data_IF_620255411095
#
_entry.id   IF_620255411095
#
_cell.length_a   1.000
_cell.length_b   1.000
_cell.length_c   1.000
_cell.angle_alpha   90.00
_cell.angle_beta   90.00
_cell.angle_gamma   90.00
#
_symmetry.space_group_name_H-M   'P 1'
#
loop_
_entity.id
_entity.type
_entity.pdbx_description
1 polymer ?
#
# COMPACT_ATOMS: atom_id res chain seq x y z
N UNK A 1 -44.52 -23.63 49.69
CA UNK A 1 -44.89 -23.92 48.77
C UNK A 1 -43.49 -22.16 47.54
N UNK A 2 -42.53 -22.57 48.21
CA UNK A 2 -41.67 -21.61 47.21
C UNK A 2 -41.41 -21.55 45.94
N UNK A 3 -41.76 -21.04 45.37
CA UNK A 3 -42.25 -21.00 43.75
C UNK A 3 -40.28 -19.94 43.60
N UNK A 4 -39.39 -20.64 42.95
CA UNK A 4 -38.87 -20.54 42.20
C UNK A 4 -38.79 -20.01 40.79
N UNK A 5 -38.56 -18.84 40.39
CA UNK A 5 -38.73 -18.34 39.03
C UNK A 5 -37.26 -18.62 38.41
N UNK A 6 -37.21 -19.75 37.62
CA UNK A 6 -35.96 -19.33 36.84
C UNK A 6 -36.21 -18.12 35.79
N UNK A 7 -35.26 -17.25 35.82
CA UNK A 7 -34.59 -16.45 34.92
C UNK A 7 -33.84 -16.43 33.61
N UNK A 8 -34.35 -16.53 32.73
CA UNK A 8 -33.77 -16.81 31.47
C UNK A 8 -33.03 -15.43 31.42
N UNK A 9 -31.48 -15.83 31.24
CA UNK A 9 -30.77 -14.68 30.79
C UNK A 9 -29.93 -15.40 29.38
N UNK A 10 -30.91 -14.39 28.41
CA UNK A 10 -30.59 -14.59 26.79
C UNK A 10 -29.41 -13.44 26.87
N UNK A 11 -28.12 -14.22 26.24
CA UNK A 11 -26.93 -13.69 25.92
C UNK A 11 -27.10 -13.45 24.60
N UNK A 12 -28.13 -12.28 24.31
CA UNK A 12 -27.79 -11.61 23.12
C UNK A 12 -25.58 -11.23 22.82
N UNK A 13 -25.65 -12.24 22.03
CA UNK A 13 -24.43 -12.22 21.26
C UNK A 13 -24.88 -11.08 19.83
N UNK A 14 -24.44 -10.09 19.99
CA UNK A 14 -24.17 -9.24 19.08
C UNK A 14 -22.98 -10.07 18.50
N UNK A 15 -23.31 -10.91 17.34
CA UNK A 15 -22.54 -10.95 16.14
C UNK A 15 -21.99 -9.27 15.73
N UNK A 16 -20.45 -8.66 16.46
CA UNK A 16 -19.91 -7.65 15.97
C UNK A 16 -19.86 -8.16 14.42
N UNK A 17 -20.42 -7.29 13.39
CA UNK A 17 -20.35 -7.74 12.33
C UNK A 17 -19.26 -6.84 11.81
N UNK A 18 -17.56 -7.40 11.84
CA UNK A 18 -16.84 -6.95 11.68
C UNK A 18 -16.84 -5.81 10.58
N UNK A 19 -16.20 -5.09 10.64
CA UNK A 19 -16.04 -4.09 9.45
C UNK A 19 -15.59 -5.11 8.11
N UNK A 20 -16.01 -5.17 7.22
CA UNK A 20 -15.70 -5.68 6.07
C UNK A 20 -14.69 -5.16 5.95
N UNK A 21 -13.50 -5.09 6.25
CA UNK A 21 -12.35 -5.27 5.83
C UNK A 21 -12.91 -5.77 4.77
N UNK A 22 -11.81 -5.58 3.60
CA UNK A 22 -11.54 -6.33 2.51
C UNK A 22 -10.56 -7.32 3.05
N UNK A 23 -11.20 -8.76 3.30
CA UNK A 23 -10.31 -9.67 3.44
C UNK A 23 -10.02 -9.96 2.30
N UNK A 24 -8.73 -9.42 1.96
CA UNK A 24 -7.75 -10.09 0.73
C UNK A 24 -7.51 -11.27 0.72
N UNK A 25 -8.03 -11.56 -0.70
CA UNK A 25 -8.18 -13.11 -1.02
C UNK A 25 -7.34 -13.51 -2.24
N UNK A 26 -7.21 -14.86 -2.68
CA UNK A 26 -6.39 -15.18 -3.56
C UNK A 26 -7.53 -16.20 -4.33
N UNK A 27 -6.30 -16.46 -5.41
CA UNK A 27 -7.53 -17.77 -6.16
C UNK A 27 -6.26 -19.19 -5.78
N UNK A 28 -7.21 -20.13 -5.23
CA UNK A 28 -6.29 -22.15 -5.10
C UNK A 28 -6.80 -22.26 -6.22
N UNK A 29 -5.62 -22.97 -6.57
CA UNK A 29 -5.45 -24.23 -7.79
C UNK A 29 -5.36 -25.23 -7.30
N UNK A 30 -5.72 -26.16 -7.07
CA UNK A 30 -4.96 -27.42 -6.65
C UNK A 30 -3.90 -28.37 -7.80
N UNK A 31 -3.75 -27.62 -8.39
CA UNK A 31 -2.63 -28.83 -9.20
C UNK A 31 -3.04 -29.91 -9.95
N UNK A 32 -4.73 -29.92 -10.05
CA UNK A 32 -5.35 -31.06 -11.26
C UNK A 32 -5.82 -30.67 -12.12
N UNK A 33 -6.75 -29.35 -11.51
CA UNK A 33 -7.74 -28.92 -12.63
C UNK A 33 -7.78 -27.77 -12.58
N UNK A 34 -8.31 -26.70 -13.35
CA UNK A 34 -9.11 -25.52 -13.88
C UNK A 34 -8.03 -24.55 -13.79
N UNK A 35 -8.65 -23.22 -14.18
CA UNK A 35 -8.23 -21.61 -14.65
C UNK A 35 -9.03 -20.61 -14.67
N UNK A 36 -8.71 -19.46 -14.73
CA UNK A 36 -9.48 -18.51 -14.70
C UNK A 36 -8.88 -18.43 -16.55
N UNK A 37 -10.23 -17.66 -17.03
CA UNK A 37 -10.23 -17.72 -18.21
C UNK A 37 -10.86 -16.17 -18.99
N UNK A 38 -9.76 -15.01 -19.21
CA UNK A 38 -9.84 -14.15 -19.58
C UNK A 38 -10.03 -14.17 -20.78
N UNK A 39 -11.64 -13.19 -22.06
CA UNK A 39 -11.96 -13.23 -23.33
C UNK A 39 -10.32 -12.93 -23.89
N UNK A 40 -9.80 -13.43 -25.25
CA UNK A 40 -9.03 -12.84 -26.28
C UNK A 40 -9.54 -10.87 -26.00
N UNK A 41 -8.55 -10.38 -26.18
CA UNK A 41 -8.39 -9.18 -26.37
C UNK A 41 -6.90 -8.68 -27.29
N UNK A 42 -6.85 -7.74 -28.07
CA UNK A 42 -5.90 -7.12 -28.72
C UNK A 42 -4.63 -6.21 -27.81
N UNK A 43 -5.61 -5.65 -27.15
CA UNK A 43 -4.53 -5.20 -25.89
C UNK A 43 -3.95 -5.87 -25.33
N UNK A 44 -4.20 -7.28 -24.66
CA UNK A 44 -3.36 -8.34 -23.97
C UNK A 44 -2.70 -9.15 -24.78
N UNK A 45 -2.00 -8.56 -26.27
CA UNK A 45 -0.98 -9.34 -26.72
C UNK A 45 0.44 -8.71 -26.78
N UNK A 46 0.07 -7.36 -26.03
CA UNK A 46 1.40 -7.13 -25.29
C UNK A 46 2.26 -6.34 -26.35
N UNK A 47 1.88 -5.93 -27.68
CA UNK A 47 2.85 -5.73 -28.64
C UNK A 47 2.53 -4.54 -29.49
N UNK A 48 3.30 -3.35 -29.49
CA UNK A 48 3.52 -2.37 -30.37
C UNK A 48 3.48 -2.39 -31.31
N UNK A 49 3.27 -2.72 -32.32
CA UNK A 49 3.36 -2.72 -33.64
C UNK A 49 4.36 -4.34 -34.32
N UNK A 50 3.71 -5.24 -35.15
CA UNK A 50 4.12 -5.81 -36.03
C UNK A 50 5.93 -6.57 -35.74
N UNK A 51 6.64 -5.77 -35.61
CA UNK A 51 8.32 -6.15 -35.43
C UNK A 51 8.55 -5.26 -34.20
N UNK A 52 8.25 -4.94 -33.37
CA UNK A 52 8.89 -5.02 -31.87
C UNK A 52 7.66 -4.95 -30.48
N UNK A 53 7.82 -5.35 -29.35
CA UNK A 53 7.22 -5.83 -28.75
C UNK A 53 8.18 -5.46 -27.17
N UNK A 54 7.41 -4.56 -26.35
CA UNK A 54 7.74 -4.74 -24.96
C UNK A 54 6.71 -4.50 -23.91
N UNK A 55 7.03 -4.64 -22.58
CA UNK A 55 5.48 -5.03 -21.74
C UNK A 55 6.42 -5.92 -20.53
N UNK A 56 5.69 -5.73 -19.27
CA UNK A 56 5.76 -6.75 -18.14
C UNK A 56 4.46 -7.77 -17.91
N UNK A 57 4.81 -8.45 -17.13
CA UNK A 57 3.77 -9.62 -16.40
C UNK A 57 4.33 -9.24 -15.21
N UNK A 58 3.20 -9.79 -14.22
CA UNK A 58 3.58 -10.36 -12.94
C UNK A 58 2.16 -10.97 -12.46
N UNK A 59 3.02 -11.39 -11.16
CA UNK A 59 2.06 -12.14 -10.32
C UNK A 59 2.50 -12.05 -8.65
N UNK A 60 1.49 -12.34 -8.15
CA UNK A 60 2.24 -13.09 -6.42
C UNK A 60 1.56 -14.55 -6.70
N UNK A 61 2.79 -15.40 -6.24
CA UNK A 61 2.06 -16.64 -5.86
C UNK A 61 2.43 -17.18 -4.69
N UNK A 62 2.18 -18.45 -4.36
CA UNK A 62 2.55 -19.17 -3.65
C UNK A 62 2.26 -20.73 -3.56
N UNK A 63 3.44 -21.44 -3.58
CA UNK A 63 3.59 -22.84 -4.03
C UNK A 63 2.70 -23.69 -3.11
N UNK A 64 1.89 -25.24 -2.97
CA UNK A 64 2.00 -26.08 -2.27
C UNK A 64 3.18 -27.00 -2.08
N UNK A 65 3.67 -27.23 -2.80
CA UNK A 65 4.82 -28.21 -3.26
C UNK A 65 6.12 -27.34 -3.91
N UNK A 66 6.59 -26.94 -3.13
CA UNK A 66 8.42 -26.61 -3.60
C UNK A 66 9.37 -27.36 -4.46
N UNK A 67 9.03 -28.56 -3.92
CA UNK A 67 10.02 -29.71 -4.84
C UNK A 67 9.33 -30.55 -6.08
N UNK A 68 8.18 -29.82 -6.84
CA UNK A 68 7.27 -30.37 -7.79
C UNK A 68 8.30 -29.91 -8.98
N UNK A 69 8.61 -30.80 -9.56
CA UNK A 69 9.09 -31.00 -11.19
C UNK A 69 8.38 -30.66 -12.32
N UNK A 70 7.61 -29.86 -12.44
CA UNK A 70 6.88 -29.53 -13.15
C UNK A 70 6.42 -28.11 -13.75
N UNK A 71 6.42 -27.48 -15.01
CA UNK A 71 6.08 -26.00 -15.56
C UNK A 71 4.59 -25.82 -15.38
N UNK A 72 4.84 -24.97 -14.07
CA UNK A 72 3.42 -24.52 -13.40
C UNK A 72 3.63 -23.17 -14.07
N UNK A 73 2.15 -23.26 -14.72
CA UNK A 73 1.64 -22.00 -15.33
C UNK A 73 0.71 -20.95 -14.57
N UNK A 74 1.64 -19.81 -14.45
CA UNK A 74 1.02 -18.67 -13.54
C UNK A 74 0.23 -17.59 -14.85
N UNK A 75 0.84 -17.49 -15.74
CA UNK A 75 0.07 -16.61 -17.01
C UNK A 75 0.39 -17.51 -18.80
N UNK A 76 -0.84 -17.85 -19.46
CA UNK A 76 -0.46 -18.15 -20.81
C UNK A 76 -1.28 -17.82 -22.13
N UNK A 77 -1.32 -17.03 -22.63
CA UNK A 77 -1.89 -16.68 -23.57
C UNK A 77 -1.11 -16.98 -25.08
N UNK A 78 -0.89 -18.25 -25.20
CA UNK A 78 -0.55 -18.97 -26.56
C UNK A 78 -0.61 -20.54 -26.54
N UNK A 79 -1.07 -20.97 -27.84
CA UNK A 79 -1.50 -22.47 -27.78
C UNK A 79 -0.60 -23.41 -27.29
N UNK A 80 0.92 -23.47 -27.62
CA UNK A 80 1.59 -24.58 -27.00
C UNK A 80 2.85 -23.84 -27.17
N UNK A 81 3.97 -24.00 -26.14
CA UNK A 81 5.18 -23.97 -25.81
C UNK A 81 5.76 -23.51 -26.61
N UNK A 82 5.94 -24.10 -28.01
CA UNK A 82 6.72 -23.50 -28.79
C UNK A 82 6.33 -22.97 -30.13
N UNK A 83 5.11 -22.24 -29.55
CA UNK A 83 4.10 -21.89 -30.80
C UNK A 83 4.84 -20.33 -31.06
N UNK A 84 5.00 -19.60 -32.45
CA UNK A 84 5.09 -18.25 -32.61
C UNK A 84 4.37 -17.46 -31.84
N UNK A 85 3.24 -17.59 -32.15
CA UNK A 85 2.36 -16.24 -31.44
C UNK A 85 2.23 -16.39 -30.35
N UNK A 86 2.21 -15.34 -29.18
CA UNK A 86 1.67 -15.32 -27.82
C UNK A 86 3.24 -15.51 -26.67
N UNK A 87 2.83 -15.51 -25.70
CA UNK A 87 3.97 -15.71 -24.35
C UNK A 87 3.00 -15.96 -22.95
N UNK A 88 4.31 -17.06 -22.51
CA UNK A 88 4.00 -17.86 -20.78
C UNK A 88 4.74 -17.34 -20.18
N UNK A 89 4.35 -17.56 -18.77
CA UNK A 89 5.05 -17.29 -17.93
C UNK A 89 4.59 -18.16 -17.07
N UNK A 90 5.41 -19.21 -16.26
CA UNK A 90 5.75 -20.20 -15.67
C UNK A 90 6.88 -20.32 -14.74
N UNK A 91 7.02 -21.19 -13.50
CA UNK A 91 7.34 -21.75 -12.46
C UNK A 91 7.95 -23.02 -12.72
N UNK A 92 9.07 -23.73 -12.30
CA UNK A 92 9.36 -25.06 -12.20
C UNK A 92 9.75 -25.32 -10.77
N UNK A 93 9.32 -25.30 -9.59
CA UNK A 93 10.14 -25.44 -8.21
C UNK A 93 11.52 -26.19 -7.77
N UNK A 94 11.36 -27.42 -8.32
CA UNK A 94 12.08 -28.36 -8.17
C UNK A 94 13.57 -27.62 -9.29
N UNK A 95 13.59 -27.14 -9.91
CA UNK A 95 14.73 -26.56 -11.37
C UNK A 95 14.72 -25.13 -10.30
N UNK A 96 14.50 -24.75 -9.53
CA UNK A 96 14.11 -23.34 -9.18
C UNK A 96 14.51 -22.55 -10.07
N UNK A 97 13.66 -22.18 -10.99
CA UNK A 97 13.56 -21.51 -12.30
C UNK A 97 11.78 -20.71 -12.55
N UNK A 98 11.95 -19.53 -13.05
CA UNK A 98 10.95 -18.48 -13.78
C UNK A 98 11.05 -18.89 -14.69
N UNK A 99 10.75 -19.14 -15.93
CA UNK A 99 10.67 -18.97 -17.12
C UNK A 99 9.58 -18.01 -17.67
N UNK A 100 10.27 -16.96 -18.85
CA UNK A 100 9.10 -16.20 -20.13
C UNK A 100 9.86 -17.00 -21.06
N UNK A 101 8.49 -17.21 -21.76
CA UNK A 101 8.38 -17.85 -23.04
C UNK A 101 7.61 -17.41 -24.19
N UNK A 102 8.57 -16.83 -25.26
CA UNK A 102 7.94 -15.68 -25.87
C UNK A 102 8.36 -16.21 -27.26
N UNK A 103 8.12 -15.41 -28.76
CA UNK A 103 8.79 -15.88 -29.76
C UNK A 103 8.94 -17.12 -30.17
N UNK A 104 8.27 -18.03 -30.22
CA UNK A 104 8.62 -19.61 -30.49
C UNK A 104 8.69 -20.45 -29.37
N UNK A 105 9.87 -21.43 -29.16
CA UNK A 105 10.34 -21.77 -28.37
C UNK A 105 11.52 -20.92 -27.18
N UNK A 106 11.57 -19.45 -28.14
CA UNK A 106 12.69 -18.52 -27.34
C UNK A 106 12.37 -18.67 -25.59
N UNK A 107 13.34 -18.28 -24.69
CA UNK A 107 12.87 -18.06 -23.52
C UNK A 107 13.95 -17.24 -22.75
N UNK A 108 13.22 -16.38 -21.48
CA UNK A 108 13.95 -15.69 -20.80
C UNK A 108 13.97 -16.74 -19.27
N UNK A 109 14.87 -16.66 -18.17
CA UNK A 109 14.95 -17.32 -17.15
C UNK A 109 15.81 -16.57 -16.08
N UNK A 110 15.13 -16.58 -14.93
CA UNK A 110 15.30 -16.53 -13.72
C UNK A 110 15.93 -17.47 -12.64
N UNK A 111 16.90 -17.41 -12.07
CA UNK A 111 16.82 -18.52 -10.78
C UNK A 111 16.33 -17.94 -9.38
N UNK A 112 15.23 -18.92 -8.64
CA UNK A 112 14.20 -18.60 -7.56
C UNK A 112 14.57 -19.85 -7.02
N UNK A 113 14.36 -19.64 -5.10
CA UNK A 113 14.08 -20.36 -4.18
C UNK A 113 12.97 -20.52 -4.11
N UNK A 114 12.21 -22.14 -4.78
CA UNK A 114 10.57 -22.36 -4.15
C UNK A 114 11.05 -22.70 -2.65
N UNK A 115 9.41 -22.06 -2.08
CA UNK A 115 8.90 -21.89 -1.56
C UNK A 115 7.41 -21.83 -1.31
N UNK A 116 6.54 -22.19 0.12
CA UNK A 116 5.63 -22.16 0.46
C UNK A 116 5.09 -20.70 0.66
N UNK A 117 6.09 -19.67 1.14
CA UNK A 117 5.78 -17.86 1.01
C UNK A 117 5.33 -17.66 -0.08
N UNK A 118 4.43 -16.56 -0.14
CA UNK A 118 4.40 -15.71 -1.17
C UNK A 118 5.12 -15.35 -1.46
N UNK A 119 5.38 -15.26 -2.82
CA UNK A 119 6.58 -14.55 -3.81
C UNK A 119 6.38 -13.86 -4.54
N UNK A 120 6.60 -12.27 -5.12
CA UNK A 120 6.44 -11.86 -6.28
C UNK A 120 7.14 -12.39 -7.60
N UNK A 121 6.80 -12.33 -8.44
CA UNK A 121 7.56 -12.75 -10.28
C UNK A 121 7.23 -11.39 -10.84
N UNK A 122 7.87 -10.73 -11.56
CA UNK A 122 7.73 -10.06 -12.58
C UNK A 122 8.73 -10.57 -13.73
N UNK A 123 8.21 -10.60 -14.68
CA UNK A 123 9.38 -10.24 -16.36
C UNK A 123 8.68 -9.19 -17.16
N UNK A 124 9.73 -8.68 -17.42
CA UNK A 124 10.08 -7.43 -17.63
C UNK A 124 10.54 -7.27 -19.28
N UNK A 125 10.31 -7.08 -20.48
CA UNK A 125 10.87 -6.94 -21.31
C UNK A 125 10.76 -6.01 -22.87
N UNK A 126 11.54 -6.00 -23.37
CA UNK A 126 12.14 -4.53 -24.42
C UNK A 126 12.75 -5.47 -25.86
N UNK A 127 11.78 -5.57 -27.07
CA UNK A 127 12.26 -6.01 -28.14
C UNK A 127 12.72 -7.98 -27.48
N UNK A 128 13.68 -8.18 -27.82
CA UNK A 128 14.64 -9.20 -28.10
C UNK A 128 15.14 -9.84 -26.38
N UNK A 129 14.75 -9.07 -25.57
CA UNK A 129 15.55 -8.94 -24.36
C UNK A 129 14.63 -9.09 -23.22
N UNK A 130 14.69 -9.92 -21.97
CA UNK A 130 13.64 -9.78 -21.00
C UNK A 130 15.04 -9.62 -19.37
N UNK A 131 14.27 -8.93 -18.21
CA UNK A 131 14.54 -9.42 -17.42
C UNK A 131 13.51 -10.02 -16.44
N UNK A 132 13.90 -10.93 -15.34
CA UNK A 132 12.98 -11.64 -14.14
C UNK A 132 13.58 -11.33 -13.03
N UNK A 133 12.28 -10.81 -12.52
CA UNK A 133 12.55 -10.45 -11.05
C UNK A 133 11.86 -11.25 -9.90
N UNK A 134 12.39 -11.27 -8.76
CA UNK A 134 11.96 -12.35 -7.58
C UNK A 134 11.82 -11.72 -6.36
N UNK A 135 10.47 -11.30 -6.05
CA UNK A 135 10.64 -9.90 -4.54
C UNK A 135 11.47 -9.13 -4.64
N UNK A 136 11.18 -8.12 -5.70
CA UNK A 136 12.13 -6.76 -6.39
C UNK A 136 13.16 -7.13 -6.69
N UNK A 137 14.03 -8.35 -6.41
CA UNK A 137 15.29 -8.39 -7.06
C UNK A 137 15.78 -8.91 -8.54
N UNK A 138 16.41 -8.46 -9.48
CA UNK A 138 16.88 -8.89 -10.54
C UNK A 138 17.56 -10.72 -10.43
N UNK A 139 17.25 -11.35 -10.98
CA UNK A 139 17.81 -12.70 -10.82
C UNK A 139 17.98 -13.41 -12.18
N UNK A 140 17.76 -12.55 -13.39
CA UNK A 140 18.18 -13.09 -14.39
C UNK A 140 19.36 -13.62 -14.58
N UNK A 141 19.17 -15.31 -15.42
CA UNK A 141 20.10 -15.91 -16.00
C UNK A 141 20.27 -15.59 -17.38
N UNK A 142 19.17 -15.97 -17.89
CA UNK A 142 19.14 -15.83 -19.86
C UNK A 142 18.32 -14.75 -19.94
N UNK A 143 18.39 -14.00 -20.63
CA UNK A 143 17.69 -12.67 -20.92
C UNK A 143 16.97 -12.63 -22.15
N UNK A 144 17.34 -13.91 -23.05
CA UNK A 144 17.28 -14.02 -24.48
C UNK A 144 15.44 -14.77 -24.66
N UNK A 145 14.51 -13.51 -25.73
CA UNK A 145 14.03 -13.76 -25.81
C UNK A 145 13.58 -13.52 -27.70
N UNK A 146 12.34 -13.94 -28.52
CA UNK A 146 12.01 -13.79 -29.28
C UNK A 146 11.20 -12.81 -29.43
N UNK A 147 11.02 -12.06 -30.43
CA UNK A 147 9.64 -10.86 -30.48
C UNK A 147 8.34 -11.32 -30.07
N UNK A 148 7.80 -10.77 -29.36
CA UNK A 148 6.09 -11.07 -28.94
C UNK A 148 5.18 -10.77 -30.44
N UNK A 149 4.58 -11.82 -31.09
CA UNK A 149 3.54 -11.42 -31.84
C UNK A 149 2.46 -11.74 -31.51
N UNK A 150 1.36 -11.22 -31.34
CA UNK A 150 0.22 -11.17 -31.24
C UNK A 150 -0.70 -12.49 -31.25
N UNK A 151 -1.36 -13.17 -30.35
CA UNK A 151 -1.90 -14.65 -30.39
C UNK A 151 -3.49 -14.25 -30.30
N UNK A 152 -4.54 -14.87 -30.58
CA UNK A 152 -5.86 -14.88 -31.01
C UNK A 152 -6.72 -15.66 -30.17
N UNK A 153 -5.99 -16.44 -28.53
CA UNK A 153 -6.10 -16.82 -27.98
C UNK A 153 -6.77 -15.76 -26.92
N UNK A 154 -7.84 -16.74 -25.89
CA UNK A 154 -7.88 -16.43 -24.69
C UNK A 154 -6.46 -16.15 -23.85
N UNK A 155 -6.62 -15.01 -22.83
CA UNK A 155 -5.40 -15.15 -21.75
C UNK A 155 -5.82 -16.21 -20.62
N UNK A 156 -4.81 -17.47 -19.73
CA UNK A 156 -5.51 -17.70 -18.75
C UNK A 156 -4.39 -17.73 -17.74
N UNK A 157 -4.95 -17.68 -16.59
CA UNK A 157 -3.99 -17.66 -15.23
C UNK A 157 -4.24 -18.88 -14.47
N UNK A 158 -3.33 -18.94 -13.54
CA UNK A 158 -3.10 -20.66 -13.82
C UNK A 158 -3.39 -21.89 -14.69
N UNK A 159 -3.36 -22.05 -15.49
CA UNK A 159 -3.43 -22.93 -16.64
C UNK A 159 -2.53 -22.75 -18.12
N UNK A 160 -2.54 -23.72 -19.13
CA UNK A 160 -2.10 -23.08 -19.88
C UNK A 160 -3.41 -22.70 -21.01
N UNK A 161 -3.36 -22.40 -22.20
CA UNK A 161 -4.34 -21.28 -22.94
C UNK A 161 -5.00 -22.83 -24.19
N UNK A 162 -5.78 -22.80 -24.17
CA UNK A 162 -7.07 -24.06 -24.68
C UNK A 162 -6.01 -25.59 -24.52
N UNK A 163 -5.53 -25.18 -23.44
CA UNK A 163 -5.78 -26.79 -22.41
C UNK A 163 -6.99 -27.53 -22.24
N UNK A 164 -7.00 -29.18 -22.24
CA UNK A 164 -7.45 -29.29 -21.26
C UNK A 164 -7.93 -28.96 -19.77
N UNK A 165 -9.00 -29.20 -19.44
CA UNK A 165 -9.30 -28.72 -18.01
C UNK A 165 -8.53 -29.37 -16.89
N UNK A 166 -7.89 -30.70 -17.47
CA UNK A 166 -7.31 -31.65 -16.67
C UNK A 166 -5.56 -31.05 -17.23
N UNK A 167 -4.51 -30.89 -16.93
CA UNK A 167 -3.29 -31.03 -17.13
C UNK A 167 -2.39 -30.97 -15.90
N UNK A 168 -1.15 -31.76 -16.05
CA UNK A 168 -0.41 -31.62 -15.36
C UNK A 168 0.50 -30.24 -15.04
N UNK A 169 0.34 -29.91 -15.93
CA UNK A 169 0.69 -28.00 -15.96
C UNK A 169 0.39 -26.92 -15.36
N UNK A 170 -1.05 -27.72 -14.83
CA UNK A 170 -1.85 -26.82 -13.98
C UNK A 170 -1.35 -26.50 -12.73
N UNK A 171 -1.54 -24.86 -12.56
CA UNK A 171 -0.65 -24.45 -11.44
C UNK A 171 -0.66 -25.08 -9.90
N UNK A 172 -0.43 -25.43 -8.92
CA UNK A 172 -0.54 -26.25 -7.69
C UNK A 172 0.01 -25.06 -6.77
N UNK A 173 -0.77 -24.07 -6.05
CA UNK A 173 -0.70 -23.45 -5.21
C UNK A 173 -1.70 -21.97 -5.17
N UNK A 174 -1.45 -21.04 -5.11
CA UNK A 174 -2.45 -19.89 -5.32
C UNK A 174 -1.75 -18.65 -5.42
N UNK A 175 -2.39 -18.02 -6.27
CA UNK A 175 -2.12 -16.84 -7.61
C UNK A 175 -3.06 -15.57 -7.14
N UNK A 176 -2.33 -14.40 -7.10
CA UNK A 176 -2.83 -12.88 -6.18
C UNK A 176 -2.13 -12.04 -7.55
N UNK A 177 -2.89 -11.08 -7.35
CA UNK A 177 -2.31 -9.67 -7.92
C UNK A 177 -1.35 -9.85 -9.29
N UNK A 178 -2.20 -10.66 -10.24
CA UNK A 178 -2.03 -10.47 -11.66
C UNK A 178 -2.06 -9.33 -12.26
N UNK A 179 -0.57 -8.81 -12.99
CA UNK A 179 -0.87 -7.37 -13.44
C UNK A 179 -0.33 -7.32 -14.84
N UNK A 180 -0.57 -6.63 -16.33
CA UNK A 180 0.03 -6.80 -17.53
C UNK A 180 0.28 -5.22 -17.57
N UNK A 181 1.81 -4.72 -18.32
CA UNK A 181 1.57 -3.95 -18.59
C UNK A 181 2.35 -3.22 -20.13
N UNK A 182 1.88 -2.58 -21.09
CA UNK A 182 2.14 -2.95 -22.17
C UNK A 182 4.08 -1.78 -22.75
N UNK A 183 4.34 -1.86 -21.54
CA UNK A 183 5.87 -0.99 -21.46
C UNK A 183 6.57 -2.06 -20.74
N UNK A 184 8.03 -1.77 -20.72
CA UNK A 184 8.86 -2.37 -19.59
C UNK A 184 9.36 -1.34 -18.24
N UNK A 185 8.54 -1.97 -17.25
CA UNK A 185 8.88 -1.73 -15.94
C UNK A 185 10.35 -1.95 -15.74
N UNK A 186 11.10 -0.91 -14.88
CA UNK A 186 12.15 -0.21 -14.73
C UNK A 186 12.74 -1.28 -13.40
N UNK A 187 14.10 -1.60 -12.89
CA UNK A 187 14.25 -1.90 -11.85
C UNK A 187 13.84 -0.90 -10.89
N UNK A 188 13.50 0.60 -10.45
CA UNK A 188 13.24 0.88 -9.62
C UNK A 188 11.89 0.75 -9.27
N UNK A 189 10.54 0.86 -10.74
CA UNK A 189 9.19 0.81 -10.33
C UNK A 189 8.65 -1.04 -9.67
N UNK A 190 9.67 -1.78 -10.31
CA UNK A 190 9.92 -3.12 -9.61
C UNK A 190 9.66 -3.14 -8.01
N UNK A 191 11.14 -2.35 -7.90
CA UNK A 191 11.45 -2.38 -6.14
C UNK A 191 10.10 -1.81 -5.35
N UNK A 192 9.86 -0.76 -5.95
CA UNK A 192 8.16 0.25 -5.82
C UNK A 192 7.20 -1.00 -5.49
N UNK A 193 6.87 -1.18 -6.79
CA UNK A 193 5.76 -2.63 -6.68
C UNK A 193 5.94 -3.61 -5.54
N UNK A 194 7.36 -4.15 -5.26
CA UNK A 194 7.26 -5.43 -4.14
C UNK A 194 7.37 -4.58 -2.75
N UNK A 195 7.81 -3.45 -2.72
CA UNK A 195 7.74 -2.97 -1.39
C UNK A 195 7.94 -3.85 -0.09
N UNK A 196 8.84 -4.47 -0.11
CA UNK A 196 9.53 -5.15 0.55
C UNK A 196 8.59 -6.85 1.32
N UNK A 197 7.83 -7.25 0.11
CA UNK A 197 7.42 -7.86 0.70
C UNK A 197 5.66 -7.95 0.76
N UNK A 198 5.23 -6.38 0.80
CA UNK A 198 4.22 -6.23 0.71
C UNK A 198 3.60 -5.99 -0.61
N UNK A 199 2.44 -6.18 -0.53
CA UNK A 199 1.54 -6.06 -2.15
C UNK A 199 0.95 -4.84 -2.37
N UNK A 200 1.46 -3.68 -3.08
CA UNK A 200 0.75 -2.44 -4.06
C UNK A 200 -0.19 -2.54 -4.67
N UNK A 201 -1.00 -1.70 -4.57
CA UNK A 201 -2.29 -1.62 -5.38
C UNK A 201 -1.50 -0.62 -6.48
N UNK A 202 -1.26 -1.62 -8.18
CA UNK A 202 -0.30 -1.29 -8.60
C UNK A 202 -0.95 -0.27 -9.96
N UNK A 203 -2.64 0.56 -9.22
CA UNK A 203 -3.44 1.13 -9.97
C UNK A 203 -2.60 3.06 -9.45
N UNK A 204 -2.41 2.80 -8.22
CA UNK A 204 -2.11 4.14 -7.39
C UNK A 204 -0.44 4.59 -7.99
N UNK A 205 0.15 4.24 -7.98
CA UNK A 205 1.34 4.03 -8.73
C UNK A 205 1.52 5.13 -10.07
N UNK A 206 2.06 5.93 -10.04
CA UNK A 206 2.26 7.31 -11.15
C UNK A 206 2.87 6.83 -12.02
N UNK A 207 3.98 5.96 -11.79
CA UNK A 207 5.01 5.49 -12.88
C UNK A 207 4.59 4.12 -13.96
N UNK A 208 3.95 3.26 -12.95
CA UNK A 208 3.20 2.44 -13.73
C UNK A 208 1.57 2.41 -14.00
N UNK A 209 0.93 3.14 -13.53
CA UNK A 209 -0.23 3.23 -14.26
C UNK A 209 -0.61 3.44 -15.48
N UNK A 210 -0.06 4.24 -16.44
CA UNK A 210 -0.21 4.82 -17.70
C UNK A 210 0.21 3.75 -18.10
N UNK A 211 0.76 2.33 -18.56
CA UNK A 211 0.93 1.51 -19.35
C UNK A 211 0.15 -0.18 -18.74
N UNK A 212 -0.46 0.34 -17.50
CA UNK A 212 -1.39 -1.24 -17.21
C UNK A 212 -2.20 -1.32 -18.77
N UNK A 213 -2.26 -2.40 -18.58
CA UNK A 213 -3.35 -2.77 -19.65
C UNK A 213 -4.49 -3.85 -19.17
N UNK A 214 -4.36 -5.36 -18.17
CA UNK A 214 -5.07 -5.59 -17.40
C UNK A 214 -4.50 -5.52 -16.05
N UNK A 215 -5.13 -5.73 -14.62
CA UNK A 215 -4.79 -5.83 -13.45
C UNK A 215 -5.84 -6.74 -12.24
N UNK A 216 -5.68 -7.87 -12.21
CA UNK A 216 -6.74 -9.04 -11.26
C UNK A 216 -6.44 -8.86 -9.93
N UNK A 217 -7.18 -8.15 -9.33
CA UNK A 217 -6.69 -8.45 -7.57
C UNK A 217 -7.24 -9.54 -6.95
N UNK A 218 -7.79 -10.40 -7.99
CA UNK A 218 -8.70 -11.07 -6.85
C UNK A 218 -8.93 -11.42 -5.57
N UNK A 219 -9.98 -10.04 -5.22
CA UNK A 219 -10.57 -9.75 -4.09
C UNK A 219 -11.95 -10.23 -4.16
N UNK A 220 -12.43 -10.54 -4.82
CA UNK A 220 -13.72 -11.08 -4.95
C UNK A 220 -14.35 -11.83 -4.20
N UNK A 221 -13.54 -12.74 -3.56
CA UNK A 221 -13.71 -13.77 -2.40
C UNK A 221 -14.91 -14.94 -2.36
N UNK A 222 -15.61 -14.72 -3.74
CA UNK A 222 -17.25 -15.91 -3.97
C UNK A 222 -17.17 -15.47 -5.33
N UNK A 223 -17.55 -16.19 -6.04
CA UNK A 223 -18.26 -16.12 -7.48
C UNK A 223 -17.47 -16.89 -8.02
N UNK A 224 -17.65 -16.86 -9.37
CA UNK A 224 -16.92 -17.53 -10.63
C UNK A 224 -16.22 -16.70 -11.05
N UNK A 225 -16.13 -15.49 -11.27
CA UNK A 225 -15.75 -13.98 -11.81
C UNK A 225 -14.35 -13.34 -11.06
N UNK A 226 -13.52 -12.73 -11.86
CA UNK A 226 -12.22 -12.09 -11.23
C UNK A 226 -12.44 -10.82 -12.35
N UNK A 227 -12.67 -9.76 -11.58
CA UNK A 227 -12.92 -8.39 -11.96
C UNK A 227 -11.07 -7.68 -12.39
N UNK A 228 -11.68 -7.68 -13.74
CA UNK A 228 -10.20 -6.76 -13.76
C UNK A 228 -10.31 -5.23 -13.10
N UNK A 229 -9.42 -4.52 -12.63
CA UNK A 229 -9.22 -3.67 -12.36
C UNK A 229 -9.77 -1.83 -13.10
N UNK A 230 -10.55 -2.02 -14.62
CA UNK A 230 -11.06 -1.24 -15.31
C UNK A 230 -12.03 -1.60 -15.68
N UNK A 231 -12.59 -3.32 -15.77
CA UNK A 231 -13.49 -4.18 -16.18
C UNK A 231 -13.89 -4.04 -17.15
N UNK A 232 -12.45 -4.23 -18.08
CA UNK A 232 -12.36 -4.34 -19.58
C UNK A 232 -12.22 -5.78 -19.64
N UNK A 233 -11.62 -6.01 -18.95
CA UNK A 233 -11.30 -7.77 -19.01
C UNK A 233 -11.20 -8.93 -18.14
N UNK A 234 -12.20 -8.92 -17.41
CA UNK A 234 -13.05 -9.54 -15.97
C UNK A 234 -12.47 -11.47 -17.12
N UNK A 235 -12.30 -12.18 -15.84
CA UNK A 235 -12.09 -13.31 -16.10
C UNK A 235 -13.11 -14.15 -15.89
N UNK A 236 -13.74 -15.23 -16.16
CA UNK A 236 -14.16 -16.74 -15.60
C UNK A 236 -13.69 -17.38 -14.98
N UNK A 237 -14.01 -18.14 -13.59
CA UNK A 237 -13.08 -19.42 -12.78
C UNK A 237 -13.95 -20.78 -13.75
N UNK A 238 -12.92 -21.89 -14.03
CA UNK A 238 -13.37 -22.66 -15.07
C UNK A 238 -13.04 -23.97 -13.33
N UNK A 239 -13.30 -25.20 -13.75
CA UNK A 239 -12.37 -26.15 -13.01
C UNK A 239 -12.66 -26.27 -11.29
N UNK A 240 -11.97 -26.66 -10.68
CA UNK A 240 -11.91 -26.87 -9.60
C UNK A 240 -10.89 -25.15 -8.78
N UNK A 241 -10.95 -24.37 -9.31
CA UNK A 241 -10.44 -23.07 -8.48
C UNK A 241 -11.56 -22.84 -7.29
N UNK A 242 -10.39 -22.11 -6.16
CA UNK A 242 -11.66 -21.85 -5.07
C UNK A 242 -10.71 -20.51 -4.43
N UNK A 243 -11.76 -19.83 -3.80
CA UNK A 243 -11.22 -18.60 -3.10
C UNK A 243 -10.73 -19.20 -1.89
N UNK A 244 -9.87 -18.04 -1.43
CA UNK A 244 -8.49 -18.75 -0.29
C UNK A 244 -8.62 -17.43 0.31
N UNK A 245 -8.60 -17.01 1.39
CA UNK A 245 -7.99 -16.47 3.27
C UNK A 245 -6.82 -16.06 2.99
N UNK A 246 -6.10 -16.73 2.37
CA UNK A 246 -4.78 -16.74 2.73
C UNK A 246 -4.15 -15.85 1.60
N UNK A 247 -3.75 -14.75 1.30
CA UNK A 247 -3.41 -13.98 0.19
C UNK A 247 -1.92 -13.39 0.79
N UNK A 248 -0.85 -12.65 -0.25
CA UNK A 248 0.15 -11.70 -0.02
C UNK A 248 -0.35 -11.12 1.21
N UNK A 249 0.34 -10.41 2.07
CA UNK A 249 0.47 -9.27 3.05
C UNK A 249 0.14 -7.84 1.90
N UNK A 250 -1.26 -7.75 1.63
CA UNK A 250 -1.37 -6.21 1.02
C UNK A 250 -0.82 -5.45 2.18
N UNK A 251 -0.62 -4.38 1.97
CA UNK A 251 0.02 -3.08 2.51
C UNK A 251 -0.63 -2.19 1.58
N UNK A 252 -1.64 -1.69 2.39
CA UNK A 252 -2.77 -0.29 2.20
C UNK A 252 -1.86 0.16 3.01
N UNK A 253 -0.37 0.73 2.50
CA UNK A 253 0.41 1.93 2.57
C UNK A 253 -0.73 3.10 2.26
N UNK A 254 -0.84 3.62 3.47
CA UNK A 254 -0.84 5.14 3.04
C UNK A 254 -0.28 5.95 2.10
N UNK A 255 -0.09 6.25 0.85
CA UNK A 255 0.66 6.99 -0.27
C UNK A 255 0.69 8.18 0.58
N UNK A 256 1.74 8.28 1.35
CA UNK A 256 1.76 9.39 2.69
C UNK A 256 2.44 10.52 1.62
N UNK A 257 0.95 10.78 0.68
CA UNK A 257 0.95 12.06 0.19
C UNK A 257 0.40 13.19 0.66
N UNK A 258 0.51 14.76 1.04
CA UNK A 258 -0.41 15.36 1.21
C UNK A 258 -1.06 16.27 -0.14
N UNK A 259 -2.31 17.09 0.47
CA UNK A 259 -3.02 17.96 -0.10
C UNK A 259 -3.07 18.84 0.44
N UNK A 260 -3.18 20.31 0.01
CA UNK A 260 -3.80 21.24 0.72
C UNK A 260 -5.01 21.80 0.00
N UNK A 261 -5.69 22.44 1.51
CA UNK A 261 -6.98 23.35 1.13
C UNK A 261 -7.00 24.12 0.06
N UNK A 262 -6.06 24.44 -0.30
CA UNK A 262 -6.16 25.71 -1.21
C UNK A 262 -5.72 25.00 -2.64
N UNK A 263 -5.74 23.93 -3.07
CA UNK A 263 -5.79 23.13 -4.52
C UNK A 263 -6.99 22.47 -4.42
N UNK A 264 -7.43 22.51 -5.71
CA UNK A 264 -8.40 22.28 -6.10
C UNK A 264 -8.43 20.71 -6.02
N UNK A 265 -9.71 20.26 -4.80
CA UNK A 265 -10.06 18.69 -4.68
C UNK A 265 -9.31 18.49 -3.11
N UNK A 266 -8.48 19.55 -2.57
CA UNK A 266 -8.24 19.27 -1.39
C UNK A 266 -8.79 18.98 0.18
N UNK A 267 -8.10 18.70 1.13
CA UNK A 267 -9.17 19.00 2.31
C UNK A 267 -9.70 20.08 2.79
N UNK A 268 -11.22 19.84 2.69
CA UNK A 268 -11.87 20.97 3.58
C UNK A 268 -11.39 21.45 5.15
N UNK A 269 -11.01 22.57 5.40
CA UNK A 269 -10.94 23.13 6.40
C UNK A 269 -12.58 22.82 7.42
N UNK A 270 -12.20 22.34 8.50
CA UNK A 270 -13.08 22.49 9.21
C UNK A 270 -12.70 21.83 10.88
N UNK A 271 -12.45 23.34 11.29
CA UNK A 271 -11.80 22.99 13.19
C UNK A 271 -12.85 22.55 14.18
N UNK A 272 -12.59 21.50 14.58
CA UNK A 272 -12.97 21.03 15.51
C UNK A 272 -12.59 21.38 16.81
N UNK A 273 -13.39 22.40 17.76
CA UNK A 273 -13.31 22.90 19.03
C UNK A 273 -13.41 21.87 20.03
N UNK A 274 -12.11 20.97 20.66
CA UNK A 274 -12.23 20.20 21.54
C UNK A 274 -12.09 20.67 22.95
N UNK A 275 -11.75 22.39 23.48
CA UNK A 275 -11.13 22.86 24.43
C UNK A 275 -12.17 22.57 25.55
N UNK A 276 -13.30 22.34 25.00
CA UNK A 276 -14.72 22.02 26.04
C UNK A 276 -14.97 20.85 26.59
N UNK A 277 -14.86 19.99 25.40
CA UNK A 277 -15.24 18.27 25.26
C UNK A 277 -14.30 17.45 25.74
N UNK A 278 -12.52 17.80 25.29
CA UNK A 278 -11.52 17.39 25.20
C UNK A 278 -11.19 17.28 26.79
N UNK A 279 -10.08 15.91 27.31
CA UNK A 279 -9.14 15.70 28.28
C UNK A 279 -7.83 17.17 28.02
N UNK A 280 -8.02 17.73 28.71
CA UNK A 280 -6.48 18.59 29.00
C UNK A 280 -5.58 18.11 29.35
N UNK A 281 -4.43 18.26 28.96
CA UNK A 281 -2.74 18.30 28.81
C UNK A 281 -1.99 18.64 29.61
N UNK A 282 -2.07 18.37 30.84
CA UNK A 282 -1.46 19.07 31.92
C UNK A 282 0.43 19.14 31.98
N UNK A 283 0.49 19.93 31.11
CA UNK A 283 1.87 20.57 30.39
C UNK A 283 2.40 22.02 30.65
N UNK A 284 3.24 22.59 30.85
CA UNK A 284 3.60 24.07 30.46
C UNK A 284 5.09 24.15 30.45
N UNK A 285 5.76 25.46 30.43
CA UNK A 285 6.57 25.74 30.06
C UNK A 285 7.70 25.07 28.82
N UNK A 286 8.98 25.43 28.35
CA UNK A 286 9.94 25.48 27.78
C UNK A 286 10.04 23.87 27.86
N UNK A 287 10.51 23.25 26.45
CA UNK A 287 11.55 22.08 26.07
C UNK A 287 10.87 20.86 26.65
N UNK A 288 9.21 20.48 26.90
CA UNK A 288 8.78 19.71 27.78
C UNK A 288 7.90 18.82 26.47
N UNK A 289 7.88 17.20 26.98
CA UNK A 289 7.44 16.50 26.86
C UNK A 289 6.34 15.40 27.52
N UNK A 290 5.43 14.76 26.98
CA UNK A 290 4.20 14.35 28.02
C UNK A 290 3.47 12.95 27.13
N UNK A 291 3.06 12.07 27.99
CA UNK A 291 2.81 10.68 27.51
C UNK A 291 3.16 9.53 27.98
N UNK A 292 3.26 8.52 27.06
CA UNK A 292 2.22 8.22 26.72
C UNK A 292 1.07 8.39 26.81
N UNK A 293 -0.15 9.45 25.42
CA UNK A 293 -1.90 9.46 25.89
C UNK A 293 -2.20 8.58 25.01
N UNK A 294 -3.56 7.61 25.46
CA UNK A 294 -4.15 7.00 24.65
C UNK A 294 -4.59 7.68 23.23
N UNK A 295 -4.87 7.06 21.91
CA UNK A 295 -5.17 7.32 20.80
C UNK A 295 -6.56 7.02 20.68
N UNK A 296 -6.97 6.13 21.52
CA UNK A 296 -8.64 5.77 21.57
C UNK A 296 -8.86 4.49 20.42
N UNK A 297 -7.60 3.92 19.72
CA UNK A 297 -7.99 2.90 18.58
C UNK A 297 -6.18 2.50 17.94
N UNK A 298 -6.41 1.82 17.14
CA UNK A 298 -5.31 1.16 16.86
C UNK A 298 -5.28 2.26 15.24
N UNK A 299 -3.89 2.84 15.63
CA UNK A 299 -3.19 3.93 14.58
C UNK A 299 -2.25 3.10 13.85
N UNK A 300 -2.73 3.01 12.14
CA UNK A 300 -1.76 2.27 11.14
C UNK A 300 -1.02 3.91 10.84
N UNK A 301 0.67 3.49 10.90
CA UNK A 301 1.61 4.80 10.93
C UNK A 301 3.33 4.10 10.37
N UNK A 302 3.18 4.17 8.51
CA UNK A 302 4.21 3.18 8.13
C UNK A 302 4.34 2.30 8.85
N UNK A 303 3.73 1.02 8.38
CA UNK A 303 3.53 -0.25 8.55
C UNK A 303 3.45 -0.50 10.08
N UNK A 304 3.61 0.58 11.13
CA UNK A 304 3.68 0.39 12.95
C UNK A 304 2.25 0.71 12.86
N UNK A 305 1.47 -0.22 13.97
CA UNK A 305 0.42 0.06 14.78
C UNK A 305 0.85 0.78 16.08
N UNK A 306 0.27 2.00 16.11
CA UNK A 306 -0.06 2.21 17.46
C UNK A 306 -1.52 3.16 18.42
N UNK A 307 -0.84 2.39 19.36
CA UNK A 307 -1.76 3.38 20.05
C UNK A 307 -1.76 3.89 21.74
N UNK A 308 -0.81 4.89 21.37
CA UNK A 308 -0.53 5.95 22.58
C UNK A 308 0.37 6.80 21.61
N UNK A 309 0.27 8.10 21.53
CA UNK A 309 1.12 9.01 21.55
C UNK A 309 1.30 9.97 22.69
N UNK A 310 2.86 10.28 22.35
CA UNK A 310 3.35 11.67 23.12
C UNK A 310 3.21 13.35 22.19
N UNK A 311 3.30 14.36 23.12
CA UNK A 311 3.65 15.68 22.38
C UNK A 311 4.24 16.27 23.28
N UNK A 312 4.92 17.00 22.67
CA UNK A 312 5.76 18.15 23.04
C UNK A 312 5.54 19.87 22.95
N UNK A 313 5.81 20.74 24.07
CA UNK A 313 5.61 22.02 23.98
C UNK A 313 6.40 23.00 22.57
N UNK A 314 7.04 21.96 21.96
CA UNK A 314 7.43 22.18 20.66
C UNK A 314 6.60 22.18 19.44
N UNK A 315 5.55 21.75 19.46
CA UNK A 315 4.65 21.93 18.52
C UNK A 315 4.67 20.30 17.41
N UNK A 316 5.70 19.36 18.14
CA UNK A 316 5.28 18.11 17.42
C UNK A 316 4.41 16.86 18.29
N UNK A 317 3.96 15.98 18.10
CA UNK A 317 3.83 14.58 18.48
C UNK A 317 4.65 13.53 17.87
N UNK A 318 5.27 12.43 18.67
CA UNK A 318 5.29 11.43 17.70
C UNK A 318 4.74 9.80 18.97
N UNK A 319 4.79 9.15 18.52
CA UNK A 319 4.36 7.88 18.65
C UNK A 319 4.90 6.45 19.98
N UNK A 320 6.24 7.75 19.75
CA UNK A 320 7.23 6.65 20.26
C UNK A 320 8.52 7.26 21.63
N UNK A 321 8.73 8.58 20.87
CA UNK A 321 9.88 9.48 21.31
C UNK A 321 9.80 10.09 22.35
N UNK A 322 10.81 10.70 23.48
CA UNK A 322 9.89 11.42 24.41
C UNK A 322 10.96 12.63 24.85
N UNK A 323 11.43 13.02 23.20
CA UNK A 323 12.35 14.00 22.99
C UNK A 323 11.81 15.43 23.42
N UNK A 324 11.75 16.56 23.77
CA UNK A 324 11.57 17.70 23.76
C UNK A 324 12.29 18.75 22.59
N UNK A 325 13.31 18.27 21.50
CA UNK A 325 14.13 19.03 20.81
C UNK A 325 13.18 20.64 20.41
N UNK A 326 13.63 21.61 20.44
CA UNK A 326 13.57 22.58 19.92
C UNK A 326 13.77 22.92 18.44
N UNK A 327 15.20 22.53 18.13
CA UNK A 327 16.04 22.81 17.03
C UNK A 327 15.08 21.65 16.19
N UNK A 328 13.93 22.43 15.15
CA UNK A 328 13.52 21.72 14.14
C UNK A 328 14.34 22.00 12.94
N UNK A 329 14.13 20.37 11.95
CA UNK A 329 14.89 19.61 10.94
C UNK A 329 13.50 19.26 9.96
N UNK A 330 14.71 19.33 8.32
CA UNK A 330 13.94 18.63 7.17
C UNK A 330 13.84 17.12 7.79
N UNK A 331 12.50 16.85 7.23
CA UNK A 331 11.95 15.29 7.16
C UNK A 331 12.53 14.71 5.99
N UNK A 332 12.77 13.51 5.56
CA UNK A 332 13.03 12.72 6.52
C UNK A 332 14.77 13.08 7.07
N UNK A 333 14.94 12.92 8.70
CA UNK A 333 16.41 13.05 9.15
C UNK A 333 16.53 12.38 10.61
N UNK A 334 17.68 11.85 10.30
CA UNK A 334 18.05 10.60 11.76
C UNK A 334 18.06 11.53 12.78
N UNK A 335 18.12 12.59 12.95
CA UNK A 335 18.76 13.68 14.16
C UNK A 335 17.26 14.16 14.88
N UNK A 336 16.03 13.89 14.09
CA UNK A 336 14.74 14.05 14.38
C UNK A 336 14.02 13.02 14.97
N UNK A 337 12.98 13.46 16.06
CA UNK A 337 12.10 12.29 16.78
C UNK A 337 11.70 11.62 15.66
N UNK A 338 11.38 9.94 15.98
CA UNK A 338 11.31 8.97 14.90
C UNK A 338 9.70 9.07 15.57
N UNK A 339 8.98 8.35 14.14
CA UNK A 339 7.48 8.26 14.62
C UNK A 339 6.55 9.14 14.54
N UNK A 340 7.10 10.72 13.82
CA UNK A 340 7.06 11.90 14.36
C UNK A 340 6.03 12.72 13.49
N UNK A 341 4.98 13.31 14.18
CA UNK A 341 4.26 14.81 13.49
C UNK A 341 4.37 15.38 13.62
N UNK A 342 4.84 16.86 12.65
CA UNK A 342 5.18 18.14 13.25
C UNK A 342 4.05 18.54 12.47
N UNK A 343 2.93 19.21 12.71
CA UNK A 343 1.53 20.01 12.23
C UNK A 343 2.61 21.85 12.40
N UNK A 344 3.18 21.62 13.47
CA UNK A 344 4.12 23.09 13.45
C UNK A 344 5.51 23.01 14.48
N UNK A 345 6.60 22.40 14.21
CA UNK A 345 7.42 22.10 14.79
C UNK A 345 8.61 23.52 14.94
N UNK A 346 8.77 24.21 16.14
CA UNK A 346 9.39 25.12 16.09
C UNK A 346 10.09 24.81 17.86
N UNK A 347 10.75 26.32 18.20
CA UNK A 347 10.81 26.42 19.65
C UNK A 347 9.56 27.51 20.22
N UNK A 348 9.11 26.88 20.96
CA UNK A 348 7.61 26.89 21.38
C UNK A 348 7.10 26.93 22.80
N UNK A 349 6.53 27.63 23.58
CA UNK A 349 6.91 27.90 24.85
C UNK A 349 4.79 27.56 25.51
N UNK A 350 4.59 26.71 26.56
CA UNK A 350 3.75 26.88 26.86
C UNK A 350 3.38 27.55 28.01
N UNK A 351 2.84 28.61 28.06
CA UNK A 351 2.52 29.61 29.39
C UNK A 351 1.52 29.17 30.41
N UNK A 352 0.56 28.14 29.91
CA UNK A 352 -0.27 27.72 31.11
C UNK A 352 -0.32 25.92 30.01
N UNK A 353 -1.05 25.22 30.71
CA UNK A 353 -1.86 24.01 29.99
C UNK A 353 -2.38 24.73 28.66
N UNK A 354 -1.89 23.95 27.25
CA UNK A 354 -2.45 24.80 26.15
C UNK A 354 -2.54 23.60 25.40
N UNK A 355 -2.77 21.88 25.73
CA UNK A 355 -3.06 21.26 25.10
C UNK A 355 -3.76 20.32 25.29
N UNK A 356 -4.68 19.91 24.32
CA UNK A 356 -6.30 19.27 24.68
C UNK A 356 -6.21 17.87 23.58
N UNK A 357 -6.67 16.99 23.50
CA UNK A 357 -7.42 15.64 22.91
C UNK A 357 -8.27 15.47 23.21
N UNK A 358 -8.75 14.87 22.54
CA UNK A 358 -9.71 13.79 22.77
C UNK A 358 -10.52 12.65 21.44
N UNK A 359 -10.42 11.50 21.44
CA UNK A 359 -10.82 10.86 20.54
C UNK A 359 -12.05 9.91 20.73
N UNK A 360 -12.34 9.05 19.73
CA UNK A 360 -13.57 8.04 19.57
C UNK A 360 -13.17 6.99 18.74
N UNK A 361 -14.00 5.97 18.35
CA UNK A 361 -13.63 4.97 18.12
C UNK A 361 -13.06 4.94 16.23
N UNK A 362 -13.40 6.62 16.03
CA UNK A 362 -13.09 6.97 14.56
C UNK A 362 -12.24 8.10 14.53
N UNK A 363 -11.95 8.71 15.08
CA UNK A 363 -10.66 9.60 15.39
C UNK A 363 -10.36 10.26 16.70
N UNK A 364 -8.86 10.47 16.28
CA UNK A 364 -8.15 11.56 17.60
C UNK A 364 -8.33 12.68 16.87
N UNK A 365 -8.56 13.94 17.92
CA UNK A 365 -8.02 14.95 17.36
C UNK A 365 -6.90 15.52 18.88
N UNK A 366 -5.77 16.34 18.30
CA UNK A 366 -4.89 16.74 19.28
C UNK A 366 -4.72 18.05 19.42
N UNK A 367 -5.21 19.11 19.92
CA UNK A 367 -5.21 20.82 19.76
C UNK A 367 -4.22 21.30 20.67
N UNK A 368 -3.17 21.93 20.00
CA UNK A 368 -2.50 23.21 20.47
C UNK A 368 -2.81 24.38 20.47
N UNK A 369 -3.54 25.24 21.54
CA UNK A 369 -4.33 25.80 21.65
C UNK A 369 -3.65 26.81 22.04
N UNK A 370 -3.40 28.40 21.41
CA UNK A 370 -3.04 29.52 21.74
C UNK A 370 -1.49 29.44 22.77
N UNK A 371 -0.88 28.60 21.59
CA UNK A 371 0.82 28.36 21.68
C UNK A 371 1.43 29.56 20.99
N UNK A 372 2.42 30.04 22.18
CA UNK A 372 3.68 30.86 21.95
C UNK A 372 5.08 30.61 21.24
N UNK A 373 5.24 31.40 20.05
CA UNK A 373 6.83 31.12 20.57
C UNK A 373 7.96 31.83 21.27
N UNK A 374 8.72 30.85 21.45
CA UNK A 374 9.45 31.55 22.81
C UNK A 374 10.11 32.58 22.44
N UNK A 375 10.26 33.49 23.75
CA UNK A 375 10.52 34.84 23.33
C UNK A 375 9.85 35.67 22.79
N UNK A 376 8.69 35.58 22.02
CA UNK A 376 7.58 36.26 21.13
C UNK A 376 6.02 36.00 21.75
N UNK A 377 6.30 35.79 23.01
CA UNK A 377 4.66 35.55 23.40
C UNK A 377 3.88 37.03 23.64
N UNK A 378 4.24 38.31 23.29
CA UNK A 378 3.63 38.85 23.40
C UNK A 378 3.20 39.63 21.90
N UNK A 379 3.59 38.76 20.43
CA UNK A 379 3.62 38.78 19.34
C UNK A 379 2.96 37.83 18.25
N UNK A 380 3.02 36.38 19.46
CA UNK A 380 2.70 35.20 18.68
C UNK A 380 1.50 34.62 18.94
N UNK A 381 0.77 33.79 18.83
CA UNK A 381 -0.33 32.79 18.99
C UNK A 381 -0.67 31.81 18.20
N UNK A 382 -0.14 30.72 17.61
CA UNK A 382 -0.54 29.48 17.35
C UNK A 382 -1.58 28.68 17.54
N UNK A 383 -2.31 28.31 17.07
CA UNK A 383 -3.56 27.41 17.22
C UNK A 383 -4.12 26.74 15.84
N UNK A 384 -3.23 25.07 16.06
CA UNK A 384 -3.30 24.17 15.51
C UNK A 384 -3.83 22.72 15.61
N UNK A 385 -4.18 21.69 15.24
CA UNK A 385 -4.47 20.46 15.11
C UNK A 385 -4.03 19.57 14.76
N UNK A 386 -3.57 19.01 15.31
CA UNK A 386 -3.63 17.14 14.53
C UNK A 386 -4.52 16.72 14.31
N UNK A 387 -5.20 15.50 13.41
CA UNK A 387 -6.34 14.87 13.67
C UNK A 387 -6.27 13.38 13.34
N UNK A 388 -6.08 12.44 13.71
CA UNK A 388 -6.19 11.15 13.12
C UNK A 388 -7.14 10.21 13.15
N UNK A 389 -7.73 9.68 12.24
CA UNK A 389 -8.32 8.88 11.84
C UNK A 389 -7.83 7.40 11.63
N UNK A 390 -9.42 6.61 12.28
CA UNK A 390 -8.94 5.25 12.41
C UNK A 390 -8.32 4.56 11.22
N UNK A 391 -8.96 4.82 10.05
CA UNK A 391 -8.38 4.33 8.34
C UNK A 391 -7.05 4.84 8.43
N UNK A 392 -6.15 5.49 9.25
CA UNK A 392 -4.48 6.25 8.64
C UNK A 392 -4.50 7.12 8.04
N UNK A 393 -5.56 8.11 8.00
CA UNK A 393 -5.72 9.66 7.28
C UNK A 393 -5.26 10.25 8.74
N UNK A 394 -4.09 11.52 8.14
CA UNK A 394 -3.34 12.76 8.79
C UNK A 394 -4.14 13.54 8.68
N UNK A 395 -4.50 14.74 9.42
CA UNK A 395 -5.01 16.10 9.34
C UNK A 395 -4.78 16.91 10.04
N UNK A 396 -3.56 17.96 9.13
CA UNK A 396 -3.46 19.33 9.90
C UNK A 396 -4.21 20.20 9.77
N UNK A 397 -4.88 21.22 10.80
CA UNK A 397 -5.50 22.05 10.35
C UNK A 397 -5.05 23.51 11.14
N UNK A 398 -4.89 24.39 10.52
CA UNK A 398 -4.38 25.86 11.30
C UNK A 398 -5.34 26.62 11.40
N UNK A 399 -6.25 27.10 12.67
CA UNK A 399 -6.88 28.39 12.99
C UNK A 399 -6.19 29.42 13.17
N UNK A 400 -5.59 30.03 14.17
CA UNK A 400 -5.12 30.89 14.48
C UNK A 400 -3.55 30.87 14.31
N UNK A 401 -2.63 31.51 13.38
CA UNK A 401 -1.17 31.49 13.16
C UNK A 401 -0.73 33.03 12.88
N UNK A 402 -0.84 33.52 14.19
CA UNK A 402 -0.35 35.08 14.20
C UNK A 402 1.19 34.90 14.57
N UNK A 403 2.35 35.60 14.01
CA UNK A 403 3.45 35.66 14.29
C UNK A 403 4.46 35.32 13.39
N UNK A 404 5.88 34.77 13.36
CA UNK A 404 6.42 34.50 12.57
C UNK A 404 6.42 33.18 12.17
N UNK A 405 6.10 32.81 10.78
CA UNK A 405 5.65 31.24 10.12
C UNK A 405 6.73 30.81 9.21
N UNK A 406 7.84 31.55 9.34
CA UNK A 406 9.12 30.94 8.58
C UNK A 406 10.03 30.21 9.03
N UNK A 407 10.16 29.83 9.86
CA UNK A 407 11.23 29.59 11.31
C UNK A 407 10.22 27.89 11.46
N UNK A 408 9.39 27.14 11.19
CA UNK A 408 8.84 25.71 11.39
C UNK A 408 9.06 24.77 10.51
N UNK A 409 8.97 23.57 10.90
CA UNK A 409 8.68 22.70 10.39
C UNK A 409 7.10 21.89 10.67
N UNK A 410 6.68 21.74 8.90
CA UNK A 410 5.70 21.36 9.04
C UNK A 410 5.39 19.71 8.10
N UNK A 411 5.38 18.75 8.68
CA UNK A 411 5.72 17.32 7.72
C UNK A 411 5.42 16.23 8.94
N UNK A 412 6.10 14.86 8.64
CA UNK A 412 6.62 13.89 9.00
C UNK A 412 6.99 12.68 9.10
N UNK A 413 7.40 12.02 9.62
CA UNK A 413 8.43 10.67 9.33
C UNK A 413 7.96 9.48 9.78
N UNK A 414 8.47 8.16 9.03
CA UNK A 414 8.51 6.78 9.89
C UNK A 414 9.97 6.64 11.15
N UNK A 415 9.23 5.21 11.71
CA UNK A 415 9.98 5.23 12.78
C UNK A 415 11.40 4.98 12.27
N UNK A 416 11.60 4.59 11.49
CA UNK A 416 13.65 4.21 10.93
C UNK A 416 13.96 5.80 10.68
N UNK A 417 13.34 7.01 10.65
CA UNK A 417 13.85 8.06 9.84
C UNK A 417 14.31 8.13 8.68
N UNK A 418 14.02 7.53 7.92
CA UNK A 418 14.15 7.18 6.49
C UNK A 418 13.43 7.38 5.13
N UNK A 419 12.11 7.75 5.78
CA UNK A 419 11.02 8.36 5.04
C UNK A 419 10.17 9.41 5.48
N UNK A 420 9.62 9.91 5.14
CA UNK A 420 8.83 11.23 5.32
C UNK A 420 8.82 12.32 4.37
N UNK A 421 8.10 13.26 4.91
CA UNK A 421 7.79 14.77 4.29
C UNK A 421 8.02 15.71 5.19
N UNK A 422 8.68 16.56 4.64
CA UNK A 422 8.62 18.12 4.71
C UNK A 422 7.33 19.06 4.07
N UNK A 423 6.12 19.68 4.68
CA UNK A 423 5.68 20.29 3.73
C UNK A 423 6.29 21.88 3.56
N UNK A 424 6.85 22.09 4.51
CA UNK A 424 7.70 22.91 5.11
C UNK A 424 8.63 22.65 5.93
N UNK A 425 10.21 23.34 5.63
CA UNK A 425 10.80 23.61 6.33
C UNK A 425 11.75 24.69 5.85
N UNK A 426 11.70 25.16 7.04
CA UNK A 426 12.39 26.87 7.43
C UNK A 426 11.79 27.47 6.08
N UNK A 427 10.62 27.63 5.74
CA UNK A 427 10.81 28.08 4.23
C UNK A 427 10.30 29.46 4.30
N UNK A 428 11.45 30.15 3.46
CA UNK A 428 11.08 31.69 3.12
C UNK A 428 10.00 32.36 2.52
N UNK A 429 9.08 31.09 1.88
CA UNK A 429 7.37 31.61 1.09
C UNK A 429 6.41 31.46 2.31
N UNK A 430 6.32 32.56 3.11
CA UNK A 430 5.12 32.65 4.25
C UNK A 430 3.76 32.60 4.25
N UNK A 431 3.36 32.72 2.81
CA UNK A 431 2.00 32.44 2.48
C UNK A 431 1.33 31.00 2.59
N UNK A 432 2.27 29.87 2.34
CA UNK A 432 1.16 28.35 2.65
C UNK A 432 0.61 28.51 4.42
N UNK A 433 1.27 28.86 4.88
CA UNK A 433 0.88 28.88 6.28
C UNK A 433 -0.36 29.83 6.66
N UNK A 434 -1.49 29.56 6.67
CA UNK A 434 -2.62 30.53 7.54
C UNK A 434 -3.76 30.14 7.96
N UNK A 435 -4.48 31.24 8.20
CA UNK A 435 -5.82 31.04 8.90
C UNK A 435 -6.77 29.75 8.38
N UNK A 436 -7.11 29.33 9.04
CA UNK A 436 -8.30 28.36 7.79
C UNK A 436 -7.55 27.81 6.69
N UNK A 437 -6.39 27.34 7.40
CA UNK A 437 -5.59 25.87 6.11
C UNK A 437 -5.43 24.98 6.79
N UNK A 438 -5.72 23.83 6.04
CA UNK A 438 -6.16 22.40 6.17
C UNK A 438 -5.07 21.45 5.20
N UNK A 439 -4.45 20.68 6.03
CA UNK A 439 -3.80 19.71 5.13
C UNK A 439 -4.03 18.24 5.42
N UNK A 440 -3.81 17.34 4.68
CA UNK A 440 -4.57 15.65 4.58
C UNK A 440 -3.41 15.47 3.58
#
# INVERSE_FOLDING_TARGET
MIRIRTVYILFFVFALATPQWLVSQSLNFDGVSGSVRIPHSYDLNISESGTWSQGSIMAYIKLNDPTEDEFLRIVSKKVGWDDYYGYELEVNPAQGLVTLIAGGSDYARGSFSATTSWTQIIASFNGSSASIYVNGVDVTTDSTIGNIYGSTVPLYIGSISNGPDENPSVFNGKIDDVAIWNQELSSYSVSEIYNSGNALDVTTLSSSSYSLVGYWRMNEGSGSFVGDSRNDYDGSIYGNVTWSSDSPQQQLLPDYKWFSSDSAGGPVYSWQDITSTGTLISMSGDDNNTGPHPIGFVFPFYGIDYSTFRISTNGFISFTNSSSVYNNLEFPSAAAPEAALAPFWDDLIFTSDKAYYHSDENQLVITFNDVDRLGQEATSSYTFQVILKSTGEIIFQYNTMTGPLNGATIGWQNFYRTEGTSIVYNNANFNLIHNGWAVR
#
